data_IF_821501532335
#
_entry.id   IF_821501532335
#
_cell.length_a   1.000
_cell.length_b   1.000
_cell.length_c   1.000
_cell.angle_alpha   90.00
_cell.angle_beta   90.00
_cell.angle_gamma   90.00
#
_symmetry.space_group_name_H-M   'P 1'
#
loop_
_entity.id
_entity.type
_entity.pdbx_description
1 polymer ?
#
# COMPACT_ATOMS: atom_id res chain seq x y z
N UNK A 1 -7.95 18.80 8.85
CA UNK A 1 -8.10 17.70 10.64
C UNK A 1 -9.46 16.77 10.30
N UNK A 2 -10.50 17.70 10.18
CA UNK A 2 -11.63 17.01 10.16
C UNK A 2 -11.88 16.46 8.61
N UNK A 3 -10.94 16.47 7.84
CA UNK A 3 -11.13 16.02 6.09
C UNK A 3 -10.02 14.44 6.27
N UNK A 4 -10.90 13.54 6.08
CA UNK A 4 -10.42 11.96 6.08
C UNK A 4 -9.40 11.71 4.92
N UNK A 5 -8.33 12.40 4.60
CA UNK A 5 -7.01 11.50 4.11
C UNK A 5 -7.31 10.08 4.47
N UNK A 6 -7.20 9.28 3.31
CA UNK A 6 -7.04 7.86 3.84
C UNK A 6 -5.30 7.96 3.99
N UNK A 7 -5.01 7.03 5.49
CA UNK A 7 -4.10 6.54 5.93
C UNK A 7 -3.51 7.38 7.06
N UNK A 8 -4.24 7.87 7.81
CA UNK A 8 -3.83 8.30 8.98
C UNK A 8 -3.62 7.65 10.26
N UNK A 9 -4.85 6.60 10.04
CA UNK A 9 -5.38 5.96 11.53
C UNK A 9 -5.10 4.11 11.30
N UNK A 10 -5.59 3.91 9.78
CA UNK A 10 -5.62 2.76 8.86
C UNK A 10 -6.27 2.59 7.85
N UNK A 11 -5.56 2.09 6.65
CA UNK A 11 -5.87 2.08 5.35
C UNK A 11 -7.48 2.85 5.23
N UNK A 12 -7.85 2.97 5.93
CA UNK A 12 -9.75 3.61 5.86
C UNK A 12 -9.48 4.97 6.19
N UNK A 13 -10.76 5.66 5.31
CA UNK A 13 -10.76 7.32 5.35
C UNK A 13 -11.86 7.35 6.80
N UNK A 14 -11.30 7.28 8.30
CA UNK A 14 -12.41 7.25 9.23
C UNK A 14 -11.39 8.53 9.54
N UNK A 15 -12.81 10.05 9.54
CA UNK A 15 -12.30 10.94 10.36
C UNK A 15 -11.69 10.28 11.65
N UNK A 16 -10.94 11.44 12.55
CA UNK A 16 -10.63 11.86 14.01
C UNK A 16 -10.48 12.73 14.32
N UNK A 17 -11.67 13.04 15.04
CA UNK A 17 -12.39 14.39 15.84
C UNK A 17 -11.70 14.39 16.79
N UNK A 18 -10.71 13.75 17.55
CA UNK A 18 -9.74 13.68 18.92
C UNK A 18 -9.62 14.85 18.62
N UNK A 19 -8.60 14.88 17.67
CA UNK A 19 -7.58 16.03 16.78
C UNK A 19 -8.27 17.50 17.03
N UNK A 20 -9.38 17.63 16.24
CA UNK A 20 -9.92 18.63 16.33
C UNK A 20 -10.07 19.42 17.66
N UNK A 21 -11.16 18.36 18.31
CA UNK A 21 -11.57 18.67 19.80
C UNK A 21 -10.73 18.76 20.65
N UNK A 22 -9.13 18.06 20.53
CA UNK A 22 -7.80 18.54 21.51
C UNK A 22 -7.45 19.82 21.30
N UNK A 23 -7.22 20.44 19.92
CA UNK A 23 -6.83 21.86 19.54
C UNK A 23 -8.14 22.91 20.41
N UNK A 24 -9.33 22.49 19.87
CA UNK A 24 -10.29 23.48 20.54
C UNK A 24 -10.16 23.75 22.01
N UNK A 25 -10.11 22.55 23.04
CA UNK A 25 -10.12 22.25 24.03
C UNK A 25 -8.57 23.14 25.30
N UNK A 26 -7.63 22.82 24.23
CA UNK A 26 -6.45 23.29 24.31
C UNK A 26 -5.90 24.89 24.13
N UNK A 27 -7.00 25.28 23.23
CA UNK A 27 -7.62 26.68 23.11
C UNK A 27 -7.94 27.37 24.11
N UNK A 28 -9.05 26.56 24.37
CA UNK A 28 -9.92 27.36 25.87
C UNK A 28 -9.30 27.18 27.12
N UNK A 29 -8.10 26.04 27.49
CA UNK A 29 -7.45 26.49 28.47
C UNK A 29 -6.32 27.11 28.88
N UNK A 30 -5.75 27.50 27.19
CA UNK A 30 -4.89 28.76 27.18
C UNK A 30 -5.44 29.96 27.33
N UNK A 31 -6.50 30.12 26.98
CA UNK A 31 -7.35 31.55 26.99
C UNK A 31 -7.71 31.80 28.58
N UNK A 32 -8.05 30.17 29.23
CA UNK A 32 -8.32 30.46 30.65
C UNK A 32 -7.26 30.10 31.88
N UNK A 33 -5.96 30.17 31.31
CA UNK A 33 -4.64 29.88 31.97
C UNK A 33 -4.22 31.37 32.31
N UNK A 34 -4.40 32.16 31.37
CA UNK A 34 -4.42 34.03 32.00
C UNK A 34 -4.72 34.51 33.21
N UNK A 35 -5.99 33.81 33.50
CA UNK A 35 -7.25 34.33 34.47
C UNK A 35 -6.78 33.28 35.63
N UNK A 36 -6.87 32.06 35.92
CA UNK A 36 -6.98 30.82 36.83
C UNK A 36 -5.17 30.63 36.71
N UNK A 37 -4.17 30.18 36.27
CA UNK A 37 -3.32 29.80 36.42
C UNK A 37 -3.09 28.22 35.43
N UNK A 38 -2.59 27.86 34.77
CA UNK A 38 -1.91 26.70 34.34
C UNK A 38 -2.63 25.55 35.13
N UNK A 39 -4.10 24.92 35.09
CA UNK A 39 -3.80 23.59 35.79
C UNK A 39 -3.20 22.42 35.18
N UNK A 40 -1.97 22.33 33.69
CA UNK A 40 -1.21 21.36 33.44
C UNK A 40 -0.04 21.20 34.21
N UNK A 41 0.07 20.21 34.88
CA UNK A 41 1.60 20.02 35.34
C UNK A 41 2.42 20.14 34.21
N UNK A 42 4.03 20.41 34.53
CA UNK A 42 5.10 20.38 33.75
C UNK A 42 5.42 19.17 32.68
N UNK A 43 4.69 17.63 33.56
CA UNK A 43 4.80 16.60 32.57
C UNK A 43 3.77 16.68 31.76
N UNK A 44 2.59 17.20 31.76
CA UNK A 44 1.68 16.89 30.56
C UNK A 44 2.27 17.98 29.72
N UNK A 45 2.59 19.09 29.84
CA UNK A 45 3.27 20.13 28.94
C UNK A 45 3.93 19.48 28.39
N UNK A 46 5.26 18.92 28.99
CA UNK A 46 6.40 18.18 28.25
C UNK A 46 5.89 16.84 27.12
N UNK A 47 4.67 15.97 27.71
CA UNK A 47 4.37 15.43 26.58
C UNK A 47 2.94 15.50 25.33
N UNK A 48 2.72 16.44 25.56
CA UNK A 48 1.85 17.38 24.77
C UNK A 48 2.59 17.54 23.43
N UNK A 49 4.05 18.20 23.91
CA UNK A 49 5.06 19.19 23.60
C UNK A 49 6.01 17.86 22.71
N UNK A 50 6.01 16.57 22.96
CA UNK A 50 7.08 15.87 23.07
C UNK A 50 5.54 14.93 21.60
N UNK A 51 4.36 14.46 22.08
CA UNK A 51 3.43 14.07 20.57
C UNK A 51 3.25 15.30 19.62
N UNK A 52 3.12 16.21 19.92
CA UNK A 52 3.23 17.67 18.78
C UNK A 52 4.74 17.49 17.55
N UNK A 53 6.23 17.34 18.71
CA UNK A 53 7.13 16.84 17.55
C UNK A 53 7.24 15.86 17.36
N UNK A 54 6.86 14.77 17.24
CA UNK A 54 6.61 13.53 16.84
C UNK A 54 5.78 13.27 15.54
N UNK A 55 4.64 14.25 16.10
CA UNK A 55 3.36 14.05 14.66
C UNK A 55 4.37 14.70 13.72
N UNK A 56 4.75 16.24 14.14
CA UNK A 56 5.83 16.55 12.94
C UNK A 56 6.71 15.94 12.11
N UNK A 57 7.39 14.96 12.61
CA UNK A 57 8.49 14.12 12.30
C UNK A 57 7.76 12.67 11.53
N UNK A 58 6.67 12.22 12.17
CA UNK A 58 5.96 11.29 11.61
C UNK A 58 4.95 11.76 10.25
N UNK A 59 4.77 12.70 9.76
CA UNK A 59 4.34 13.51 8.89
C UNK A 59 5.41 13.74 7.96
N UNK A 60 6.61 13.91 8.24
CA UNK A 60 7.58 14.63 7.57
C UNK A 60 8.23 13.44 7.00
N UNK A 61 8.50 12.32 7.52
CA UNK A 61 8.56 10.85 6.85
C UNK A 61 7.97 10.08 6.19
N UNK A 62 6.37 9.51 6.73
CA UNK A 62 5.67 8.79 5.88
C UNK A 62 4.40 9.54 5.73
N UNK A 63 3.81 9.80 7.27
CA UNK A 63 2.46 10.08 6.94
C UNK A 63 1.24 8.96 7.42
N UNK A 64 2.30 8.22 6.99
CA UNK A 64 1.15 6.26 7.14
C UNK A 64 0.90 6.30 8.76
N UNK A 65 -0.54 6.09 8.99
CA UNK A 65 -0.86 5.76 10.12
C UNK A 65 -0.29 4.59 10.89
N UNK A 66 -0.27 3.92 10.00
CA UNK A 66 0.84 2.07 11.21
C UNK A 66 1.73 2.77 11.78
N UNK A 67 2.23 3.57 11.55
CA UNK A 67 3.83 3.90 11.85
C UNK A 67 3.54 4.81 13.37
N UNK A 68 2.46 5.58 13.03
CA UNK A 68 1.91 6.90 14.77
C UNK A 68 0.97 6.25 15.53
N UNK A 69 0.72 5.31 15.63
CA UNK A 69 -0.55 4.11 16.08
C UNK A 69 -0.14 4.67 17.56
N UNK A 70 1.02 4.79 18.31
CA UNK A 70 1.22 5.01 19.78
C UNK A 70 0.45 6.74 19.70
N UNK A 71 1.21 7.67 18.80
CA UNK A 71 0.75 9.19 19.25
C UNK A 71 -0.91 8.59 18.78
N UNK A 72 -1.61 8.05 18.06
CA UNK A 72 -3.39 8.23 17.60
C UNK A 72 -3.53 7.76 19.00
N UNK A 73 -3.22 6.79 19.82
CA UNK A 73 -4.05 6.24 20.90
C UNK A 73 -4.30 7.59 22.21
N UNK A 74 -2.64 8.07 22.42
CA UNK A 74 -2.13 8.43 22.93
C UNK A 74 -3.43 9.94 22.97
N UNK A 75 -4.08 10.46 22.19
CA UNK A 75 -4.45 11.39 21.90
C UNK A 75 -6.06 11.54 22.44
N UNK A 76 -6.83 10.34 23.07
CA UNK A 76 -7.95 10.14 23.53
C UNK A 76 -7.20 10.05 25.26
N UNK A 77 -6.65 9.83 25.67
CA UNK A 77 -6.21 10.49 27.11
C UNK A 77 -5.99 11.95 27.31
N UNK A 78 -5.30 12.91 26.20
CA UNK A 78 -5.22 14.29 25.97
C UNK A 78 -6.22 14.42 26.15
N UNK A 79 -7.29 14.43 25.22
CA UNK A 79 -8.45 14.93 25.27
C UNK A 79 -9.67 14.83 26.60
N UNK A 80 -9.30 13.81 27.44
CA UNK A 80 -9.61 13.68 28.63
C UNK A 80 -9.34 14.77 29.90
N UNK A 81 -7.75 15.01 29.70
CA UNK A 81 -6.99 15.84 30.64
C UNK A 81 -7.46 17.27 29.97
N UNK A 82 -7.76 17.29 28.87
CA UNK A 82 -8.03 18.94 28.10
C UNK A 82 -9.20 19.27 29.15
N UNK A 83 -10.22 18.00 29.09
CA UNK A 83 -11.53 17.79 29.50
C UNK A 83 -11.92 18.26 31.07
N UNK A 84 -10.63 17.71 31.47
CA UNK A 84 -10.40 17.58 33.47
C UNK A 84 -10.22 19.26 33.42
N UNK A 85 -9.36 19.64 33.24
CA UNK A 85 -8.72 21.28 33.05
C UNK A 85 -10.18 22.16 33.01
N UNK A 86 -11.37 21.62 32.02
CA UNK A 86 -12.59 22.81 32.11
C UNK A 86 -13.07 23.16 33.07
N UNK A 87 -13.60 24.55 33.50
CA UNK A 87 -14.29 24.71 34.45
C UNK A 87 -15.95 23.95 34.29
N UNK A 88 -16.49 24.24 35.46
CA UNK A 88 -17.99 23.62 35.38
C UNK A 88 -18.02 22.20 36.43
N UNK A 89 -19.17 21.84 36.59
CA UNK A 89 -19.68 20.37 37.25
C UNK A 89 -19.12 19.51 36.71
N UNK A 90 -19.17 18.37 37.61
CA UNK A 90 -18.58 16.97 36.78
C UNK A 90 -19.79 16.70 36.08
N UNK A 91 -20.92 16.76 36.18
CA UNK A 91 -21.77 16.13 35.24
C UNK A 91 -21.43 17.11 33.66
N UNK A 92 -21.05 18.00 33.85
CA UNK A 92 -21.09 19.30 32.07
C UNK A 92 -20.20 18.62 30.97
N UNK A 93 -18.51 17.53 32.33
CA UNK A 93 -17.49 17.51 31.85
C UNK A 93 -17.58 16.50 31.66
N UNK A 94 -18.10 15.05 32.03
CA UNK A 94 -18.96 13.71 31.59
C UNK A 94 -19.57 14.02 30.32
N UNK A 95 -20.65 15.20 30.16
CA UNK A 95 -21.25 15.24 28.82
C UNK A 95 -20.84 15.53 27.90
N UNK A 96 -19.58 16.15 28.29
CA UNK A 96 -18.34 16.57 26.68
C UNK A 96 -18.01 15.56 26.81
N UNK A 97 -17.38 14.56 27.43
CA UNK A 97 -16.52 13.06 27.06
C UNK A 97 -17.67 12.67 26.33
N UNK A 98 -19.07 11.97 26.72
CA UNK A 98 -20.15 11.17 26.13
C UNK A 98 -20.46 11.78 24.80
N UNK A 99 -20.54 13.33 24.11
CA UNK A 99 -20.19 13.76 23.41
C UNK A 99 -19.00 13.30 21.82
N UNK A 100 -17.61 13.42 22.69
CA UNK A 100 -16.41 13.28 22.06
C UNK A 100 -16.61 11.67 21.48
N UNK A 101 -17.17 10.94 22.63
CA UNK A 101 -17.09 8.97 21.99
C UNK A 101 -18.36 9.10 21.04
N UNK A 102 -19.65 9.97 21.11
CA UNK A 102 -20.31 9.16 20.34
C UNK A 102 -20.31 9.74 18.92
N UNK A 103 -19.58 11.23 18.98
CA UNK A 103 -19.14 11.49 17.34
C UNK A 103 -18.20 10.69 17.03
N UNK A 104 -16.97 10.43 17.80
CA UNK A 104 -15.68 9.20 17.39
C UNK A 104 -16.44 7.65 16.61
N UNK A 105 -16.75 7.57 17.84
CA UNK A 105 -17.82 6.10 17.86
C UNK A 105 -18.41 6.09 16.40
N UNK A 106 -19.33 7.02 15.70
CA UNK A 106 -19.99 7.46 14.87
C UNK A 106 -19.12 7.25 13.39
N UNK A 107 -18.05 8.33 13.42
CA UNK A 107 -17.10 8.13 12.48
C UNK A 107 -16.26 7.02 12.16
N UNK A 108 -15.95 6.45 13.51
CA UNK A 108 -15.13 4.87 13.48
C UNK A 108 -15.83 4.57 13.25
N UNK A 109 -17.83 4.10 13.28
CA UNK A 109 -18.93 2.79 12.64
C UNK A 109 -19.38 3.29 11.37
N UNK A 110 -19.66 4.27 10.61
CA UNK A 110 -19.66 4.62 9.25
C UNK A 110 -18.70 3.74 8.49
N UNK A 111 -17.55 4.15 8.82
CA UNK A 111 -16.03 4.11 8.50
C UNK A 111 -15.36 2.50 8.13
N UNK A 112 -16.01 1.71 9.33
CA UNK A 112 -15.70 0.57 10.01
C UNK A 112 -16.11 -0.55 8.33
N UNK A 113 -15.65 -1.13 7.73
CA UNK A 113 -15.53 -1.97 6.97
C UNK A 113 -14.96 -3.73 7.79
N UNK A 114 -15.94 -4.18 8.42
CA UNK A 114 -15.75 -5.37 8.96
C UNK A 114 -14.60 -6.39 7.80
N UNK A 115 -13.77 -6.86 8.04
CA UNK A 115 -13.32 -7.49 7.15
C UNK A 115 -12.54 -7.19 5.52
N UNK A 116 -12.89 -5.71 5.05
CA UNK A 116 -12.63 -5.16 4.03
C UNK A 116 -11.25 -5.08 3.53
N UNK A 117 -10.26 -5.52 4.34
CA UNK A 117 -8.65 -5.45 4.09
C UNK A 117 -8.30 -6.74 4.95
N UNK A 118 -8.63 -7.72 5.33
CA UNK A 118 -8.03 -9.03 5.92
C UNK A 118 -8.22 -9.76 4.39
N UNK A 119 -7.58 -10.15 3.55
CA UNK A 119 -6.81 -11.01 2.23
C UNK A 119 -7.88 -12.40 2.88
N UNK A 120 -8.12 -12.61 3.66
CA UNK A 120 -8.70 -13.67 4.48
C UNK A 120 -9.32 -12.85 5.98
N UNK A 121 -10.87 -14.19 6.06
CA UNK A 121 -11.17 -14.20 7.28
C UNK A 121 -9.78 -14.66 8.75
N UNK A 122 -9.83 -13.76 9.57
CA UNK A 122 -8.72 -13.90 10.84
C UNK A 122 -9.11 -15.70 11.42
N UNK A 123 -8.10 -16.49 11.52
CA UNK A 123 -9.00 -17.76 12.04
C UNK A 123 -7.66 -17.78 13.10
N UNK A 124 -7.55 -18.79 14.05
CA UNK A 124 -7.06 -19.35 14.99
C UNK A 124 -6.50 -20.72 14.14
N UNK A 125 -6.81 -21.16 13.14
CA UNK A 125 -6.23 -22.19 12.23
C UNK A 125 -5.54 -21.99 11.42
N UNK A 126 -4.75 -22.17 10.72
CA UNK A 126 -3.78 -21.63 8.99
C UNK A 126 -4.91 -22.34 8.30
N UNK A 127 -5.65 -21.44 7.38
CA UNK A 127 -6.42 -21.59 6.30
C UNK A 127 -6.11 -22.83 5.73
N UNK A 128 -6.24 -24.20 5.58
CA UNK A 128 -5.81 -25.40 4.71
C UNK A 128 -5.44 -24.99 3.56
N UNK A 129 -4.39 -25.31 3.23
CA UNK A 129 -4.30 -25.63 1.21
C UNK A 129 -4.25 -27.01 0.81
N UNK A 130 -4.86 -27.70 -0.37
CA UNK A 130 -5.05 -29.14 -0.50
C UNK A 130 -3.93 -29.87 -0.69
N UNK A 131 -4.10 -30.87 0.04
CA UNK A 131 -2.51 -31.53 -0.15
C UNK A 131 -2.32 -32.37 -1.58
N UNK A 132 -0.91 -32.07 -1.45
CA UNK A 132 -0.13 -32.30 -3.29
C UNK A 132 1.23 -32.61 -2.51
N UNK A 133 1.95 -33.48 -3.75
CA UNK A 133 3.74 -33.81 -4.03
C UNK A 133 4.43 -32.38 -3.45
N UNK A 134 3.50 -31.38 -4.10
CA UNK A 134 4.38 -29.72 -4.56
C UNK A 134 4.53 -29.63 -2.99
N UNK A 135 3.73 -30.10 -2.13
CA UNK A 135 4.18 -29.06 -0.39
C UNK A 135 5.08 -29.94 0.41
N UNK A 136 5.21 -31.27 0.04
CA UNK A 136 6.13 -32.83 0.37
C UNK A 136 7.66 -32.42 0.21
N UNK A 137 8.06 -31.65 -1.03
CA UNK A 137 9.42 -31.65 -1.45
C UNK A 137 9.87 -30.30 -1.91
N UNK A 138 10.69 -30.17 -1.49
CA UNK A 138 11.67 -28.62 -1.62
C UNK A 138 11.48 -28.00 -3.11
N UNK A 139 11.13 -26.78 -3.15
CA UNK A 139 10.94 -25.75 -4.64
C UNK A 139 11.20 -24.59 -4.37
N UNK A 140 11.65 -24.18 -5.26
CA UNK A 140 11.55 -22.40 -5.54
C UNK A 140 10.12 -21.57 -6.08
N UNK A 141 9.32 -20.63 -4.81
CA UNK A 141 8.37 -20.14 -5.25
C UNK A 141 8.24 -18.34 -5.17
N UNK A 142 7.91 -18.05 -6.89
CA UNK A 142 7.60 -16.89 -6.86
C UNK A 142 6.38 -16.18 -6.99
N UNK A 143 6.18 -15.30 -6.12
CA UNK A 143 5.03 -14.33 -6.18
C UNK A 143 5.05 -12.88 -6.89
N UNK A 144 3.70 -12.82 -7.74
CA UNK A 144 4.37 -11.84 -8.61
C UNK A 144 2.95 -10.37 -8.55
N UNK A 145 2.45 -10.99 -6.94
CA UNK A 145 1.26 -9.62 -7.07
C UNK A 145 1.44 -8.77 -6.10
N UNK A 146 1.08 -8.08 -5.43
CA UNK A 146 1.40 -6.81 -4.79
C UNK A 146 1.80 -7.32 -2.84
N UNK A 147 0.49 -8.66 -2.80
CA UNK A 147 1.06 -9.46 -1.91
C UNK A 147 1.35 -10.30 -2.23
N UNK A 148 2.79 -10.71 -1.28
CA UNK A 148 3.55 -11.55 -1.08
C UNK A 148 3.23 -13.28 -0.84
N UNK A 149 1.85 -13.03 -0.26
CA UNK A 149 1.44 -14.83 0.10
C UNK A 149 2.51 -15.23 1.11
N UNK A 150 3.15 -14.39 1.68
CA UNK A 150 3.80 -15.35 3.09
C UNK A 150 3.24 -16.42 3.77
N UNK A 151 2.21 -16.24 4.14
CA UNK A 151 1.36 -17.11 4.87
C UNK A 151 1.19 -18.53 4.15
N UNK A 152 1.98 -18.69 2.85
CA UNK A 152 2.18 -20.11 2.19
C UNK A 152 2.70 -20.67 3.21
N UNK A 153 4.09 -20.18 3.07
CA UNK A 153 5.66 -20.88 3.57
C UNK A 153 5.10 -21.90 4.36
N UNK A 154 4.97 -21.56 5.57
CA UNK A 154 4.88 -22.46 6.38
C UNK A 154 3.90 -23.88 5.69
N UNK A 155 3.27 -24.11 5.06
CA UNK A 155 2.32 -24.84 4.21
C UNK A 155 2.77 -25.83 3.33
N UNK A 156 4.07 -25.42 3.09
CA UNK A 156 5.07 -26.30 1.99
C UNK A 156 6.78 -26.58 2.85
N UNK A 157 7.11 -27.64 2.28
CA UNK A 157 8.40 -28.21 2.76
C UNK A 157 9.15 -27.10 3.22
N UNK A 158 9.83 -27.42 4.63
CA UNK A 158 10.53 -26.71 5.30
C UNK A 158 12.04 -25.67 4.87
N UNK A 159 12.15 -27.04 3.35
CA UNK A 159 13.62 -26.29 2.26
C UNK A 159 13.28 -25.55 0.96
N UNK A 160 11.75 -25.23 0.87
CA UNK A 160 11.49 -24.55 -0.28
C UNK A 160 11.66 -23.13 0.04
N UNK A 161 12.03 -22.13 -0.59
CA UNK A 161 12.72 -20.73 -0.87
C UNK A 161 11.50 -20.07 -1.96
N UNK A 162 11.00 -18.86 -1.56
CA UNK A 162 10.26 -18.15 -1.62
C UNK A 162 10.71 -16.70 -1.84
N UNK A 163 10.56 -15.93 -2.70
CA UNK A 163 10.50 -14.47 -3.29
C UNK A 163 9.14 -14.19 -3.64
N UNK A 164 8.91 -12.97 -3.69
CA UNK A 164 7.86 -12.07 -4.28
C UNK A 164 8.86 -10.91 -5.28
N UNK A 165 8.43 -11.21 -6.83
CA UNK A 165 9.45 -10.41 -7.82
C UNK A 165 8.22 -9.42 -8.28
N UNK A 166 7.63 -9.06 -7.93
CA UNK A 166 6.26 -7.36 -7.74
C UNK A 166 5.79 -7.41 -6.83
N UNK A 167 6.63 -6.03 -5.75
CA UNK A 167 5.94 -5.62 -5.08
C UNK A 167 6.04 -4.05 -4.83
N UNK A 168 6.18 -3.65 -3.83
CA UNK A 168 6.18 -2.19 -3.36
C UNK A 168 7.88 -1.45 -3.83
N UNK A 169 8.69 -2.47 -3.68
CA UNK A 169 9.91 -2.54 -3.90
C UNK A 169 10.29 -2.73 -5.58
N UNK A 170 11.29 -2.43 -6.31
CA UNK A 170 11.74 -2.84 -7.39
C UNK A 170 13.04 -3.50 -7.08
N UNK A 171 13.14 -5.07 -7.60
CA UNK A 171 14.36 -6.04 -7.46
C UNK A 171 15.33 -5.27 -9.10
N UNK A 172 15.85 -4.68 -8.82
CA UNK A 172 16.57 -4.51 -9.79
C UNK A 172 18.29 -5.08 -9.66
N UNK A 173 19.36 -5.08 -10.74
CA UNK A 173 20.60 -5.63 -10.46
C UNK A 173 21.68 -5.42 -9.84
N UNK A 174 21.38 -4.11 -8.99
CA UNK A 174 22.41 -3.08 -8.33
C UNK A 174 21.85 -3.39 -6.95
N UNK A 175 20.32 -4.30 -7.00
CA UNK A 175 20.27 -4.60 -5.32
C UNK A 175 20.35 -6.00 -4.90
N UNK A 176 21.08 -6.08 -3.60
CA UNK A 176 21.46 -7.07 -2.81
C UNK A 176 20.22 -8.07 -3.14
N UNK A 177 19.01 -8.00 -3.17
CA UNK A 177 18.01 -8.98 -3.38
C UNK A 177 18.03 -9.84 -4.57
N UNK A 178 18.19 -8.79 -5.43
CA UNK A 178 18.29 -9.40 -6.73
C UNK A 178 19.36 -10.51 -7.30
N UNK A 179 20.41 -10.25 -6.36
CA UNK A 179 21.35 -11.33 -6.51
C UNK A 179 21.49 -12.32 -5.39
N UNK A 180 20.39 -12.11 -4.28
CA UNK A 180 19.71 -13.23 -3.63
C UNK A 180 18.92 -14.38 -4.71
N UNK A 181 17.82 -13.15 -5.51
CA UNK A 181 16.92 -14.08 -5.87
C UNK A 181 17.84 -14.72 -7.37
N UNK A 182 18.67 -14.14 -7.98
CA UNK A 182 19.63 -14.89 -9.10
C UNK A 182 20.13 -15.98 -8.52
N UNK A 183 20.94 -15.68 -7.31
CA UNK A 183 21.04 -17.76 -6.54
C UNK A 183 20.31 -18.59 -6.63
N UNK A 184 19.17 -18.07 -5.54
CA UNK A 184 18.15 -19.00 -5.63
C UNK A 184 17.51 -19.56 -7.14
N UNK A 185 17.82 -18.86 -8.01
CA UNK A 185 16.90 -19.35 -9.22
C UNK A 185 17.96 -20.22 -9.86
N UNK A 186 19.22 -19.77 -9.60
CA UNK A 186 20.23 -20.60 -10.27
C UNK A 186 20.63 -22.18 -10.07
N UNK A 187 20.21 -22.28 -8.43
CA UNK A 187 20.54 -23.61 -8.12
C UNK A 187 18.98 -24.74 -8.46
N UNK A 188 19.74 -25.11 -9.92
CA UNK A 188 18.55 -26.60 -11.10
C UNK A 188 18.25 -27.47 -10.17
N UNK A 189 18.68 -27.66 -8.47
CA UNK A 189 18.11 -29.07 -8.13
C UNK A 189 16.96 -28.87 -7.80
N UNK A 190 16.32 -27.62 -7.35
CA UNK A 190 14.90 -27.57 -7.32
C UNK A 190 13.98 -26.66 -8.29
N UNK A 191 13.09 -26.93 -8.63
CA UNK A 191 12.16 -26.98 -9.37
C UNK A 191 11.34 -25.44 -8.77
N UNK A 192 11.10 -24.90 -9.94
CA UNK A 192 10.81 -23.16 -9.81
C UNK A 192 9.48 -22.99 -10.13
N UNK A 193 8.25 -22.65 -9.46
CA UNK A 193 7.15 -22.38 -9.76
C UNK A 193 6.99 -20.35 -9.54
N UNK A 194 5.74 -19.98 -10.49
CA UNK A 194 4.86 -18.82 -10.20
C UNK A 194 4.00 -19.03 -9.44
N UNK A 195 3.55 -18.24 -8.07
CA UNK A 195 2.20 -18.51 -7.56
C UNK A 195 0.98 -17.54 -8.35
N UNK A 196 0.38 -17.95 -8.71
CA UNK A 196 -0.75 -17.06 -9.15
C UNK A 196 -2.10 -17.20 -8.40
N UNK A 197 -2.72 -16.55 -7.65
CA UNK A 197 -4.21 -16.31 -6.78
C UNK A 197 -5.11 -16.19 -8.35
N UNK A 198 -6.06 -17.00 -7.82
CA UNK A 198 -7.15 -17.19 -8.54
C UNK A 198 -8.24 -17.14 -7.26
N UNK A 199 -9.59 -16.73 -7.89
CA UNK A 199 -10.89 -16.20 -7.13
C UNK A 199 -11.71 -16.55 -8.12
N UNK A 200 -12.72 -17.34 -7.92
CA UNK A 200 -14.01 -18.23 -9.07
C UNK A 200 -13.88 -18.76 -10.49
N UNK A 201 -12.58 -18.82 -10.79
CA UNK A 201 -12.55 -19.67 -11.96
C UNK A 201 -12.40 -21.17 -11.56
N UNK A 202 -11.76 -21.71 -10.56
CA UNK A 202 -11.20 -22.95 -9.79
C UNK A 202 -10.37 -23.67 -10.82
N UNK A 203 -10.39 -24.72 -10.82
CA UNK A 203 -8.89 -25.83 -11.53
C UNK A 203 -9.10 -25.71 -12.96
N UNK A 204 -9.62 -24.96 -12.97
CA UNK A 204 -9.55 -24.63 -15.09
C UNK A 204 -8.44 -24.22 -14.93
N UNK A 205 -7.63 -23.79 -16.75
CA UNK A 205 -6.21 -23.37 -16.78
C UNK A 205 -6.58 -21.69 -16.31
N UNK A 206 -5.32 -21.23 -16.28
CA UNK A 206 -5.08 -20.02 -15.42
C UNK A 206 -5.89 -18.79 -16.18
N UNK A 207 -6.23 -17.51 -15.48
CA UNK A 207 -7.19 -16.77 -16.41
C UNK A 207 -5.78 -16.03 -17.62
N UNK A 208 -6.10 -15.80 -18.75
CA UNK A 208 -5.27 -15.54 -20.05
C UNK A 208 -4.76 -13.76 -19.41
N UNK A 209 -5.34 -13.36 -18.82
CA UNK A 209 -5.15 -12.02 -18.68
C UNK A 209 -3.67 -12.16 -17.10
N UNK A 210 -4.26 -13.21 -16.34
CA UNK A 210 -3.33 -13.12 -15.08
C UNK A 210 -2.01 -13.81 -16.00
N UNK A 211 -2.07 -14.78 -16.69
CA UNK A 211 -0.76 -15.27 -17.35
C UNK A 211 0.39 -13.96 -18.29
N UNK A 212 -0.71 -13.31 -18.81
CA UNK A 212 0.02 -12.15 -19.66
C UNK A 212 0.36 -11.29 -19.02
N UNK A 213 -0.11 -10.73 -17.62
CA UNK A 213 0.48 -10.36 -17.01
C UNK A 213 1.71 -10.58 -16.04
N UNK A 214 1.82 -12.11 -15.58
CA UNK A 214 3.09 -13.03 -14.77
C UNK A 214 4.00 -12.84 -16.16
N UNK A 215 3.30 -13.84 -17.39
CA UNK A 215 4.64 -13.17 -18.41
C UNK A 215 5.45 -11.69 -18.49
N UNK A 216 4.87 -11.30 -18.12
CA UNK A 216 5.52 -9.82 -18.62
C UNK A 216 6.50 -9.50 -17.48
N UNK A 217 5.95 -10.29 -15.93
CA UNK A 217 6.33 -9.89 -14.66
C UNK A 217 8.02 -10.98 -14.70
N UNK A 218 7.41 -12.07 -15.00
CA UNK A 218 8.67 -13.03 -15.59
C UNK A 218 9.35 -12.61 -16.35
N UNK A 219 9.12 -12.24 -17.18
CA UNK A 219 10.62 -11.89 -18.14
C UNK A 219 11.38 -10.46 -18.14
N UNK A 220 10.66 -9.97 -17.51
CA UNK A 220 11.77 -8.67 -16.72
C UNK A 220 13.05 -9.70 -16.27
N UNK A 221 12.74 -10.62 -15.12
CA UNK A 221 14.17 -11.48 -14.85
C UNK A 221 14.44 -12.75 -15.47
N UNK A 222 14.27 -12.73 -16.67
CA UNK A 222 14.80 -14.21 -17.69
C UNK A 222 13.89 -14.92 -17.63
N UNK A 223 12.96 -15.02 -16.96
CA UNK A 223 12.21 -16.07 -16.61
C UNK A 223 10.63 -16.22 -17.72
N UNK A 224 10.82 -17.81 -17.61
CA UNK A 224 9.34 -17.78 -18.64
C UNK A 224 8.21 -19.04 -18.30
N UNK A 225 7.64 -19.13 -18.18
CA UNK A 225 6.56 -20.50 -18.25
C UNK A 225 7.05 -21.63 -19.18
N UNK A 226 7.39 -22.58 -17.99
CA UNK A 226 7.50 -23.94 -19.15
C UNK A 226 6.00 -24.37 -19.95
N UNK A 227 6.54 -25.50 -20.94
CA UNK A 227 5.08 -25.78 -21.26
C UNK A 227 4.04 -27.17 -20.24
N UNK A 228 4.99 -27.12 -19.45
CA UNK A 228 3.99 -27.99 -18.53
C UNK A 228 2.86 -27.38 -18.19
N UNK A 229 1.79 -28.83 -17.13
CA UNK A 229 0.39 -27.80 -17.12
C UNK A 229 0.97 -27.08 -15.45
N UNK A 230 0.31 -26.18 -15.65
CA UNK A 230 0.30 -25.75 -13.74
C UNK A 230 -0.45 -26.47 -12.91
N UNK A 231 -0.13 -26.74 -11.53
CA UNK A 231 -0.77 -27.38 -10.39
C UNK A 231 -2.00 -26.34 -9.60
N UNK A 232 -3.13 -26.76 -9.58
CA UNK A 232 -3.92 -26.15 -8.96
C UNK A 232 -4.30 -26.60 -7.69
N UNK A 233 -3.94 -25.50 -6.36
CA UNK A 233 -4.24 -26.11 -5.42
C UNK A 233 -5.18 -25.24 -4.87
N UNK A 234 -6.67 -25.89 -4.00
CA UNK A 234 -7.17 -25.13 -3.38
C UNK A 234 -7.24 -24.25 -2.16
N UNK A 235 -7.53 -23.37 -1.56
CA UNK A 235 -7.08 -21.94 -0.77
C UNK A 235 -8.45 -21.14 -0.39
N UNK A 236 -8.64 -21.11 0.48
CA UNK A 236 -9.37 -20.13 0.68
C UNK A 236 -8.15 -18.67 1.46
N UNK A 237 -6.71 -18.51 0.58
CA UNK A 237 -6.15 -17.73 1.50
C UNK A 237 -6.11 -16.35 0.66
N UNK A 238 -6.72 -16.33 -0.69
CA UNK A 238 -6.94 -15.34 -1.94
C UNK A 238 -7.40 -14.63 -1.47
N UNK A 239 -6.40 -13.57 -1.47
CA UNK A 239 -7.08 -11.59 -1.38
C UNK A 239 -8.16 -11.26 -1.90
N UNK A 240 -9.20 -10.53 -1.72
CA UNK A 240 -10.31 -10.24 -2.78
C UNK A 240 -10.99 -10.82 -3.04
N UNK A 241 -11.48 -12.68 -2.93
CA UNK A 241 -12.66 -12.92 -3.04
C UNK A 241 -13.75 -11.80 -2.91
N UNK A 242 -14.85 -11.25 -4.08
CA UNK A 242 -15.56 -10.11 -3.30
C UNK A 242 -16.72 -10.90 -2.35
N UNK A 243 -16.57 -10.31 -1.40
CA UNK A 243 -17.90 -10.77 -0.61
C UNK A 243 -18.47 -11.82 0.17
N UNK A 244 -16.62 -12.10 1.00
CA UNK A 244 -16.53 -13.44 1.44
C UNK A 244 -16.23 -14.70 0.23
N UNK A 245 -16.15 -15.65 1.06
CA UNK A 245 -16.78 -16.86 -0.45
C UNK A 245 -18.22 -16.53 -0.63
N UNK A 246 -18.61 -16.05 -1.98
CA UNK A 246 -19.83 -16.07 -2.38
C UNK A 246 -19.59 -17.82 -2.20
N UNK A 247 -20.27 -18.32 -1.43
CA UNK A 247 -20.64 -19.98 -0.78
C UNK A 247 -20.25 -20.63 -2.20
N UNK A 248 -19.21 -21.14 -2.55
CA UNK A 248 -18.80 -22.09 -3.89
C UNK A 248 -18.43 -21.89 -4.60
N UNK A 249 -18.06 -21.08 -4.80
CA UNK A 249 -16.72 -20.31 -6.28
C UNK A 249 -15.21 -20.57 -5.64
N UNK A 250 -14.61 -22.31 -5.98
CA UNK A 250 -13.11 -22.51 -5.82
C UNK A 250 -12.27 -21.36 -6.16
N UNK A 251 -11.52 -21.22 -4.90
CA UNK A 251 -10.34 -19.95 -4.69
C UNK A 251 -9.11 -21.10 -4.23
N UNK A 252 -8.21 -20.58 -4.75
CA UNK A 252 -7.05 -21.05 -4.84
C UNK A 252 -5.67 -20.58 -5.34
N UNK A 253 -4.78 -21.45 -5.46
CA UNK A 253 -3.40 -21.20 -6.41
C UNK A 253 -2.57 -21.96 -7.32
N UNK A 254 -2.39 -21.38 -8.60
CA UNK A 254 -1.53 -21.43 -9.55
C UNK A 254 -0.39 -21.80 -9.25
N UNK A 255 -0.22 -23.16 -9.12
CA UNK A 255 1.60 -23.10 -9.46
C UNK A 255 2.02 -23.79 -10.58
N UNK A 256 2.80 -22.82 -11.45
CA UNK A 256 3.04 -22.89 -13.01
C UNK A 256 4.61 -23.01 -13.01
N UNK A 257 5.13 -23.75 -13.51
CA UNK A 257 6.40 -23.82 -13.46
C UNK A 257 7.25 -23.30 -14.41
N UNK A 258 8.28 -22.67 -14.29
CA UNK A 258 8.89 -21.20 -14.53
C UNK A 258 10.66 -22.11 -15.02
N UNK A 259 11.90 -21.71 -15.80
CA UNK A 259 12.78 -22.01 -15.96
C UNK A 259 13.49 -20.54 -16.58
N UNK A 260 14.81 -20.69 -16.26
CA UNK A 260 15.49 -19.23 -16.74
C UNK A 260 15.90 -19.41 -18.12
N UNK A 261 15.51 -18.52 -18.91
CA UNK A 261 16.23 -18.10 -20.35
C UNK A 261 17.43 -17.20 -20.70
N UNK A 262 18.34 -17.40 -20.34
CA UNK A 262 19.55 -16.61 -20.98
C UNK A 262 19.37 -15.19 -21.51
N UNK A 263 18.74 -16.42 -22.93
CA UNK A 263 18.27 -15.28 -24.34
C UNK A 263 17.56 -14.39 -24.42
N UNK A 264 16.63 -14.51 -23.34
CA UNK A 264 15.59 -13.49 -23.25
C UNK A 264 15.79 -12.51 -21.96
N UNK A 265 16.61 -12.59 -21.29
CA UNK A 265 16.91 -12.03 -20.34
C UNK A 265 17.58 -10.08 -21.28
N UNK A 266 18.21 -10.28 -21.87
CA UNK A 266 18.89 -9.23 -22.88
C UNK A 266 17.56 -9.01 -23.22
N UNK A 267 16.44 -9.19 -24.48
CA UNK A 267 15.48 -9.30 -25.10
C UNK A 267 14.60 -7.99 -24.12
N UNK A 268 14.19 -8.66 -23.04
CA UNK A 268 13.07 -7.71 -21.95
C UNK A 268 14.46 -6.74 -21.23
N UNK A 269 15.23 -6.60 -21.11
CA UNK A 269 16.14 -5.40 -20.93
C UNK A 269 16.15 -4.65 -21.76
N UNK A 270 16.41 -4.89 -22.95
CA UNK A 270 15.57 -3.94 -24.42
C UNK A 270 14.73 -3.85 -24.27
N UNK A 271 13.40 -4.06 -24.02
CA UNK A 271 12.14 -3.94 -23.97
C UNK A 271 11.51 -2.96 -22.88
N UNK A 272 12.45 -3.12 -21.89
CA UNK A 272 12.33 -2.20 -20.78
C UNK A 272 13.10 -0.77 -21.23
N UNK A 273 14.16 -0.92 -21.52
CA UNK A 273 14.97 0.10 -22.03
C UNK A 273 13.53 1.34 -23.01
N UNK A 274 13.56 0.52 -23.84
CA UNK A 274 12.32 1.27 -25.03
C UNK A 274 11.20 1.68 -24.41
N UNK A 275 10.66 0.56 -23.61
CA UNK A 275 9.45 1.89 -23.02
C UNK A 275 10.10 2.68 -21.60
N UNK A 276 10.65 2.36 -20.95
CA UNK A 276 11.46 3.66 -20.39
C UNK A 276 11.82 5.14 -21.40
N UNK A 277 11.95 4.86 -22.50
CA UNK A 277 12.51 5.82 -23.10
C UNK A 277 10.85 5.98 -23.73
N UNK A 278 10.32 5.80 -24.50
CA UNK A 278 8.66 6.12 -25.08
C UNK A 278 8.29 7.35 -24.51
N UNK A 279 8.19 7.48 -23.13
CA UNK A 279 7.45 8.39 -22.34
C UNK A 279 8.49 9.15 -21.64
N UNK A 280 9.63 8.86 -21.71
CA UNK A 280 11.00 9.59 -20.84
C UNK A 280 10.36 11.22 -20.37
N UNK A 281 10.37 12.02 -21.61
CA UNK A 281 9.72 13.35 -21.48
C UNK A 281 8.79 13.79 -20.83
N UNK A 282 7.84 13.26 -20.78
CA UNK A 282 6.56 13.35 -19.51
C UNK A 282 7.16 13.12 -18.08
N UNK A 283 7.29 11.67 -17.95
CA UNK A 283 7.92 11.18 -16.60
C UNK A 283 9.20 12.49 -16.34
N UNK A 284 10.12 13.46 -17.10
CA UNK A 284 10.74 14.08 -16.39
C UNK A 284 10.55 15.56 -15.88
N UNK A 285 9.19 15.96 -17.03
CA UNK A 285 8.66 17.09 -16.80
C UNK A 285 7.79 16.64 -15.35
N UNK A 286 7.40 15.64 -14.75
CA UNK A 286 6.46 15.38 -14.05
C UNK A 286 7.62 15.78 -12.76
N UNK A 287 8.29 15.02 -13.16
CA UNK A 287 9.36 14.65 -12.22
C UNK A 287 10.24 16.11 -11.46
N UNK A 288 10.36 17.21 -12.27
CA UNK A 288 10.48 17.98 -12.13
C UNK A 288 9.27 19.16 -11.26
N UNK A 289 8.48 18.87 -12.07
CA UNK A 289 7.21 19.96 -11.38
C UNK A 289 6.81 19.70 -9.81
N UNK A 290 6.67 18.32 -9.86
CA UNK A 290 6.74 17.67 -8.17
C UNK A 290 7.86 16.70 -7.87
N UNK A 291 8.77 16.81 -7.41
CA UNK A 291 10.25 15.92 -7.25
C UNK A 291 9.62 15.51 -5.80
N UNK A 292 9.09 15.95 -4.90
CA UNK A 292 8.39 15.75 -3.46
C UNK A 292 7.67 13.82 -4.19
N UNK A 293 6.51 13.84 -4.82
CA UNK A 293 5.96 12.97 -5.14
C UNK A 293 6.56 12.14 -6.09
N UNK A 294 7.36 12.31 -7.68
CA UNK A 294 7.59 11.79 -8.04
C UNK A 294 9.25 11.83 -8.45
N UNK A 295 10.03 11.75 -7.39
CA UNK A 295 11.25 11.66 -7.51
C UNK A 295 11.94 11.38 -8.88
N UNK A 296 13.06 12.03 -9.03
CA UNK A 296 13.99 11.83 -10.39
C UNK A 296 14.66 10.67 -10.56
N UNK A 297 14.39 10.01 -11.73
CA UNK A 297 15.53 8.24 -12.11
C UNK A 297 14.66 7.74 -10.86
N UNK A 298 13.06 7.70 -10.02
CA UNK A 298 12.49 7.00 -9.68
C UNK A 298 11.66 6.31 -10.24
N UNK A 299 11.25 5.02 -10.52
CA UNK A 299 10.25 4.25 -10.43
C UNK A 299 10.55 3.42 -11.51
N UNK A 300 9.59 2.52 -12.14
CA UNK A 300 9.40 1.55 -12.62
C UNK A 300 7.82 1.31 -13.86
N UNK A 301 8.06 1.68 -15.09
CA UNK A 301 7.63 1.95 -16.41
C UNK A 301 7.23 0.21 -16.92
N UNK A 302 5.68 -0.23 -16.49
CA UNK A 302 5.64 -1.46 -16.46
C UNK A 302 3.79 -1.07 -17.69
N UNK A 303 3.56 -1.92 -18.96
CA UNK A 303 2.29 -1.62 -19.75
C UNK A 303 1.17 -2.71 -19.30
N UNK A 304 0.05 -2.00 -19.02
CA UNK A 304 -0.72 -3.10 -18.28
C UNK A 304 -2.34 -2.28 -19.26
N UNK A 305 -3.16 -3.25 -19.94
CA UNK A 305 -4.43 -2.80 -20.76
C UNK A 305 -3.86 -2.07 -21.28
N UNK A 306 -2.94 -1.84 -22.12
CA UNK A 306 -2.58 -0.67 -22.73
C UNK A 306 -1.55 0.47 -22.44
N UNK A 307 -1.98 0.72 -21.17
CA UNK A 307 -1.87 1.80 -20.69
C UNK A 307 0.01 1.47 -19.85
N UNK A 308 0.64 2.54 -20.28
CA UNK A 308 1.90 2.84 -19.47
C UNK A 308 1.44 3.05 -18.16
N UNK A 309 1.83 2.68 -16.94
CA UNK A 309 1.94 3.08 -15.22
C UNK A 309 3.58 2.72 -15.21
N UNK A 310 3.99 4.21 -14.69
CA UNK A 310 5.49 4.22 -13.61
C UNK A 310 4.59 4.12 -12.17
N UNK A 311 5.04 3.53 -11.48
CA UNK A 311 4.62 3.37 -9.86
C UNK A 311 6.50 3.90 -8.88
N UNK A 312 6.29 4.99 -8.05
CA UNK A 312 6.99 5.75 -7.61
C UNK A 312 7.29 5.42 -5.92
N UNK A 313 8.18 4.18 -5.57
CA UNK A 313 7.83 3.86 -4.36
C UNK A 313 8.07 4.94 -3.39
N UNK A 314 9.23 5.33 -3.14
CA UNK A 314 8.94 6.52 -2.08
C UNK A 314 7.60 7.68 -1.59
N UNK A 315 6.97 7.60 -2.80
CA UNK A 315 5.36 8.41 -2.38
C UNK A 315 4.28 7.65 -2.76
N UNK A 316 4.64 6.06 -2.99
CA UNK A 316 3.48 5.40 -3.41
C UNK A 316 2.28 6.24 -4.13
N UNK A 317 2.95 6.66 -5.40
CA UNK A 317 2.03 7.26 -6.43
C UNK A 317 2.59 6.25 -7.27
N UNK A 318 1.71 6.42 -8.35
CA UNK A 318 1.67 6.08 -9.69
C UNK A 318 1.18 7.15 -10.73
N UNK A 319 1.55 7.32 -11.22
CA UNK A 319 1.68 7.83 -13.04
C UNK A 319 1.10 6.86 -14.35
N UNK A 320 -0.18 7.11 -14.82
CA UNK A 320 -0.48 6.12 -15.72
C UNK A 320 -0.86 7.27 -16.86
N UNK A 321 -0.32 6.59 -18.44
CA UNK A 321 -0.78 7.33 -19.33
C UNK A 321 -1.60 6.08 -20.42
N UNK A 322 -2.45 6.80 -20.71
CA UNK A 322 -3.49 5.45 -21.44
C UNK A 322 -3.32 5.65 -23.17
N UNK A 323 -4.16 4.81 -23.44
CA UNK A 323 -3.82 4.51 -24.65
C UNK A 323 -4.13 5.88 -26.43
N UNK A 324 -4.97 6.75 -25.36
CA UNK A 324 -5.55 7.96 -25.98
C UNK A 324 -4.25 9.39 -25.74
N UNK A 325 -3.51 9.12 -24.62
CA UNK A 325 -2.37 9.71 -24.36
C UNK A 325 -2.99 10.69 -23.02
N UNK A 326 -3.96 10.60 -22.54
CA UNK A 326 -4.21 10.88 -20.98
C UNK A 326 -3.37 10.22 -20.18
N UNK A 327 -2.80 11.75 -19.33
CA UNK A 327 -2.01 11.33 -18.30
C UNK A 327 -2.61 11.42 -16.96
N UNK A 328 -3.08 10.22 -16.38
CA UNK A 328 -3.45 10.40 -14.50
C UNK A 328 -2.50 10.64 -13.75
N UNK A 329 -2.33 10.51 -12.50
CA UNK A 329 -1.83 10.27 -10.76
C UNK A 329 -2.79 9.58 -10.38
N UNK A 330 -2.43 8.27 -9.72
CA UNK A 330 -3.03 7.95 -8.04
C UNK A 330 -2.33 7.74 -7.56
N UNK A 331 -2.52 8.31 -6.30
CA UNK A 331 -1.78 7.68 -4.72
C UNK A 331 -2.28 6.40 -4.90
N UNK A 332 -1.61 5.99 -4.14
CA UNK A 332 -1.83 4.01 -4.10
C UNK A 332 -2.97 3.76 -2.83
N UNK A 333 -3.65 4.84 -2.41
CA UNK A 333 -4.65 5.13 -1.61
C UNK A 333 -5.74 5.76 -1.56
N UNK A 334 -5.64 6.39 -3.06
CA UNK A 334 -6.95 7.57 -3.33
C UNK A 334 -7.59 5.98 -4.40
N UNK A 335 -9.26 6.52 -4.01
CA UNK A 335 -10.31 5.60 -4.67
C UNK A 335 -9.90 5.97 -6.26
N UNK A 336 -9.80 7.00 -7.15
CA UNK A 336 -9.81 7.23 -7.97
C UNK A 336 -8.77 7.61 -8.34
N UNK A 337 -8.31 7.74 -10.40
CA UNK A 337 -7.28 8.53 -10.57
C UNK A 337 -7.55 9.70 -11.14
N UNK A 338 -6.93 11.04 -10.71
CA UNK A 338 -6.85 12.53 -11.19
C UNK A 338 -6.16 12.37 -12.27
N UNK A 339 -6.77 12.73 -13.34
CA UNK A 339 -6.29 13.04 -15.03
C UNK A 339 -5.37 14.47 -14.21
N UNK A 340 -4.49 14.55 -15.05
CA UNK A 340 -3.85 15.68 -14.97
C UNK A 340 -3.36 16.49 -16.15
N UNK A 341 -3.23 16.02 -17.31
CA UNK A 341 -3.10 16.41 -19.41
C UNK A 341 -3.19 15.22 -19.93
N UNK A 342 -3.44 15.33 -21.31
CA UNK A 342 -2.56 14.61 -22.22
C UNK A 342 -1.08 15.10 -22.61
N UNK A 343 -0.27 13.78 -23.00
CA UNK A 343 1.25 13.95 -23.11
C UNK A 343 1.43 15.33 -24.15
N UNK A 344 0.60 15.71 -24.97
CA UNK A 344 1.08 16.57 -25.54
C UNK A 344 0.91 17.97 -24.95
N UNK A 345 -0.02 18.43 -24.22
CA UNK A 345 0.04 19.37 -23.41
C UNK A 345 0.77 19.35 -22.31
N UNK A 346 1.32 17.97 -21.52
CA UNK A 346 2.42 18.04 -20.67
C UNK A 346 3.83 18.62 -21.61
N UNK A 347 4.03 17.98 -22.63
CA UNK A 347 5.39 18.12 -23.44
C UNK A 347 5.49 19.64 -23.88
N UNK A 348 4.43 20.35 -23.87
CA UNK A 348 4.38 21.61 -24.70
C UNK A 348 4.52 22.98 -23.12
N UNK A 349 4.17 22.23 -21.95
CA UNK A 349 4.35 22.95 -20.76
C UNK A 349 2.97 23.42 -20.49
N UNK A 350 2.35 23.03 -21.57
CA UNK A 350 0.68 23.72 -20.90
C UNK A 350 -0.25 23.09 -20.14
N UNK A 351 0.43 22.31 -18.36
CA UNK A 351 -0.16 21.85 -18.05
C UNK A 351 0.45 22.48 -16.59
N UNK A 352 -0.22 22.37 -15.68
CA UNK A 352 -0.54 22.57 -14.10
C UNK A 352 -0.63 21.34 -13.00
N UNK A 353 0.62 21.19 -12.42
CA UNK A 353 0.45 19.99 -11.45
C UNK A 353 0.21 20.43 -10.28
N UNK A 354 -0.84 20.04 -8.97
CA UNK A 354 -1.07 20.79 -8.30
C UNK A 354 -0.21 20.19 -6.79
N UNK A 355 0.78 20.35 -7.27
CA UNK A 355 2.34 19.99 -6.13
C UNK A 355 1.51 19.91 -4.50
N UNK A 356 0.69 21.01 -4.20
CA UNK A 356 0.44 21.54 -3.10
C UNK A 356 -0.58 20.55 -2.47
N UNK A 357 -1.33 19.65 -3.38
CA UNK A 357 -2.84 18.69 -3.17
C UNK A 357 -2.76 17.57 -3.97
N UNK A 358 -2.44 16.80 -3.69
CA UNK A 358 -1.94 15.32 -4.35
C UNK A 358 -3.00 14.96 -3.58
N UNK A 359 -3.87 14.56 -4.08
CA UNK A 359 -5.28 13.44 -3.34
C UNK A 359 -4.45 12.33 -2.10
N UNK A 360 -5.00 12.26 -1.38
CA UNK A 360 -4.88 11.69 -0.32
C UNK A 360 -3.34 12.08 0.21
N UNK A 361 -2.49 12.59 -0.13
CA UNK A 361 -1.37 13.52 0.85
C UNK A 361 -1.54 14.94 0.99
N UNK A 362 -1.48 15.15 2.46
CA UNK A 362 -1.91 16.82 2.56
C UNK A 362 -0.23 17.55 2.57
N UNK A 363 0.31 18.52 2.07
CA UNK A 363 1.02 19.35 2.01
C UNK A 363 1.17 20.03 3.32
N UNK A 364 2.34 19.46 4.28
CA UNK A 364 1.92 20.15 5.60
C UNK A 364 1.84 21.69 5.48
N UNK A 365 1.92 22.45 6.69
CA UNK A 365 1.46 24.26 6.52
C UNK A 365 2.71 25.10 6.74
N UNK A 366 3.88 24.01 7.38
CA UNK A 366 5.46 24.91 6.72
C UNK A 366 5.96 24.12 5.81
N UNK A 367 5.34 23.54 4.84
CA UNK A 367 6.10 23.74 3.04
C UNK A 367 5.53 24.49 2.32
N UNK A 368 4.25 25.20 2.54
CA UNK A 368 3.88 25.96 2.05
C UNK A 368 4.58 27.87 1.76
#
# INVERSE_FOLDING_TARGET
MGDPAAGIYVEFMAPDWRFAILIILLCFVALRANKVGSRLTPGQWRTLGAMFLMFVLWMATSGNGRYFIAGLVLVGPLVVMGVQCLGGSPSFRFGILMIVVSVQFSAAYLAFGAGHWALTVWSDKTEPIQQSSLRNRPANFLTITGISYSSLVPLFHPKSRWANISGQHLMDDKRLEYRALTRMLADTKDESYVVLPESARGPAKPNGEALHLATAALSFHGLAFEPQDCIWLNSRMVANAPGGATAGRPSGFWFCPIRQFRDRQAAAQQAQAELNAEFSGVFSILEESCPRYFRPNEGRNSRTNGALIRFYTSSDTRVMIDGAGDVYYKYFRAMNYTKLARVADILTGNFHMPCTKVDGRYTPPWER
#
